data_IF_872975906895
#
_entry.id   IF_872975906895
#
_cell.length_a   1.000
_cell.length_b   1.000
_cell.length_c   1.000
_cell.angle_alpha   90.00
_cell.angle_beta   90.00
_cell.angle_gamma   90.00
#
_symmetry.space_group_name_H-M   'P 1'
#
loop_
_entity.id
_entity.type
_entity.pdbx_description
1 polymer ?
#
# COMPACT_ATOMS: atom_id res chain seq x y z
N UNK A 1 -14.80 1.59 4.17
CA UNK A 1 -15.29 1.27 6.12
C UNK A 1 -15.72 -0.01 5.82
N UNK A 2 -16.48 -0.83 4.53
CA UNK A 2 -17.01 -2.01 4.06
C UNK A 2 -15.61 -2.84 3.96
N UNK A 3 -14.47 -2.61 3.67
CA UNK A 3 -13.13 -3.91 3.65
C UNK A 3 -12.99 -3.86 5.18
N UNK A 4 -13.18 -2.90 6.15
CA UNK A 4 -12.46 -2.79 7.24
C UNK A 4 -12.94 -3.63 8.11
N UNK A 5 -14.91 -3.53 7.93
CA UNK A 5 -16.27 -4.15 8.55
C UNK A 5 -16.38 -5.83 8.18
N UNK A 6 -15.69 -6.22 6.75
CA UNK A 6 -15.99 -7.58 5.88
C UNK A 6 -14.53 -8.21 6.75
N UNK A 7 -13.86 -7.91 6.89
CA UNK A 7 -12.43 -8.01 7.26
C UNK A 7 -12.58 -8.48 8.97
N UNK A 8 -13.06 -7.44 9.54
CA UNK A 8 -13.16 -7.37 11.14
C UNK A 8 -11.77 -6.50 11.67
N UNK A 9 -11.45 -5.72 10.92
CA UNK A 9 -9.67 -4.96 11.11
C UNK A 9 -9.60 -3.72 11.14
N UNK A 10 -9.48 -3.09 11.74
CA UNK A 10 -8.86 -1.76 11.27
C UNK A 10 -7.27 -0.88 11.65
N UNK A 11 -6.67 -2.60 11.02
CA UNK A 11 -5.18 -2.31 11.04
C UNK A 11 -4.87 -1.44 9.66
N UNK A 12 -3.79 -0.42 9.92
CA UNK A 12 -3.26 -0.33 8.56
C UNK A 12 -1.94 -0.26 8.92
N UNK A 13 -1.11 -1.47 7.90
CA UNK A 13 0.06 -1.68 7.97
C UNK A 13 0.97 -0.98 7.62
N UNK A 14 2.01 0.23 8.11
CA UNK A 14 3.25 0.30 7.79
C UNK A 14 4.06 -0.43 6.68
N UNK A 15 4.21 -0.45 5.48
CA UNK A 15 5.05 -1.39 4.44
C UNK A 15 6.55 -0.41 4.52
N UNK A 16 7.46 0.14 5.21
CA UNK A 16 8.27 0.69 4.68
C UNK A 16 9.46 -0.29 4.17
N UNK A 17 9.16 -0.85 2.85
CA UNK A 17 10.29 -1.46 2.51
C UNK A 17 10.76 -1.16 1.22
N UNK A 18 11.80 -1.48 0.64
CA UNK A 18 12.69 -1.22 -0.55
C UNK A 18 12.62 -1.29 -1.74
N UNK A 19 11.70 -2.20 -2.22
CA UNK A 19 11.56 -3.30 -3.53
C UNK A 19 9.49 -3.73 -3.73
N UNK A 20 9.40 -3.62 -4.98
CA UNK A 20 8.15 -3.82 -5.64
C UNK A 20 7.76 -5.30 -4.95
N UNK A 21 9.00 -6.19 -5.00
CA UNK A 21 8.45 -7.52 -4.72
C UNK A 21 8.25 -7.57 -3.69
N UNK A 22 8.92 -7.26 -2.60
CA UNK A 22 8.87 -7.30 -1.02
C UNK A 22 7.34 -6.76 -0.97
N UNK A 23 6.85 -5.68 -1.38
CA UNK A 23 5.42 -4.93 -1.33
C UNK A 23 4.65 -6.65 -1.95
N UNK A 24 4.93 -6.76 -2.65
CA UNK A 24 4.18 -7.93 -3.41
C UNK A 24 3.67 -8.71 -2.47
N UNK A 25 4.78 -9.40 -1.39
CA UNK A 25 5.02 -10.69 -1.12
C UNK A 25 3.98 -10.31 -0.26
N UNK A 26 4.41 -8.54 1.11
CA UNK A 26 4.18 -8.72 1.82
C UNK A 26 2.32 -9.04 1.46
N UNK A 27 1.84 -7.83 0.66
CA UNK A 27 0.64 -8.28 0.81
C UNK A 27 -0.20 -9.44 1.05
N UNK A 28 0.22 -10.22 -0.06
CA UNK A 28 0.16 -12.04 -0.17
C UNK A 28 0.36 -12.38 1.42
N UNK A 29 1.15 -12.11 2.13
CA UNK A 29 1.11 -12.39 3.26
C UNK A 29 -0.50 -12.21 4.32
N UNK A 30 -0.28 -10.69 4.15
CA UNK A 30 -1.37 -10.01 5.31
C UNK A 30 -2.72 -9.56 5.18
N UNK A 31 -2.73 -9.58 3.74
CA UNK A 31 -3.88 -8.73 2.95
C UNK A 31 -5.20 -8.97 3.43
N UNK A 32 -5.72 -10.48 3.92
CA UNK A 32 -6.82 -11.04 4.75
C UNK A 32 -6.68 -10.39 5.91
N UNK A 33 -5.49 -9.72 6.56
CA UNK A 33 -5.87 -9.66 7.96
C UNK A 33 -6.19 -7.38 8.30
N UNK A 34 -5.71 -7.35 6.88
CA UNK A 34 -5.24 -5.32 7.34
C UNK A 34 -6.58 -4.93 5.90
N UNK A 35 -6.51 -3.90 6.77
CA UNK A 35 -7.84 -2.96 6.00
C UNK A 35 -7.30 -2.14 4.85
N UNK A 36 -5.80 -1.40 5.14
CA UNK A 36 -5.08 -0.47 4.21
C UNK A 36 -3.31 -0.85 4.48
N UNK A 37 -2.84 -0.64 3.06
CA UNK A 37 -1.10 -0.75 3.61
C UNK A 37 -0.48 0.81 3.22
N UNK A 38 -0.35 0.97 4.58
CA UNK A 38 0.75 2.55 4.37
C UNK A 38 2.27 2.15 3.43
N UNK A 39 2.46 3.30 2.42
CA UNK A 39 3.69 2.67 1.67
C UNK A 39 4.68 4.34 1.46
N UNK A 40 6.19 3.82 1.51
CA UNK A 40 6.71 5.02 1.27
C UNK A 40 7.30 4.92 -0.11
N UNK A 41 6.66 5.40 -0.91
CA UNK A 41 7.04 5.19 -2.95
C UNK A 41 8.25 5.39 -2.83
N UNK A 42 8.91 6.99 -2.16
CA UNK A 42 10.09 7.33 -2.19
C UNK A 42 11.19 6.54 -2.02
N UNK A 43 11.11 5.50 -0.91
CA UNK A 43 11.79 4.37 -0.51
C UNK A 43 12.05 2.99 -1.55
N UNK A 44 11.13 3.37 -2.42
CA UNK A 44 11.22 2.14 -3.81
C UNK A 44 12.17 2.18 -4.75
N UNK A 45 13.01 1.24 -4.69
CA UNK A 45 14.59 1.56 -5.84
C UNK A 45 14.17 1.10 -6.59
N UNK A 46 12.91 0.29 -7.52
CA UNK A 46 13.13 -0.32 -8.39
C UNK A 46 11.50 0.27 -9.06
N UNK A 47 10.84 1.32 -8.84
CA UNK A 47 9.70 2.15 -9.29
C UNK A 47 9.52 2.16 -10.77
N UNK A 48 8.97 1.98 -11.41
CA UNK A 48 8.27 2.04 -12.57
C UNK A 48 6.47 2.25 -12.47
N UNK A 49 5.99 2.76 -13.36
CA UNK A 49 4.43 2.65 -13.18
C UNK A 49 4.14 1.37 -13.70
N UNK A 50 5.27 0.32 -14.77
CA UNK A 50 5.00 -1.09 -14.24
C UNK A 50 5.40 -2.14 -13.36
N UNK A 51 6.21 -1.37 -12.54
CA UNK A 51 6.28 -2.71 -11.60
C UNK A 51 5.36 -1.63 -10.50
N UNK A 52 4.76 -0.86 -10.15
CA UNK A 52 4.30 -0.39 -9.48
C UNK A 52 2.99 -1.07 -9.26
N UNK A 53 2.11 -1.05 -10.60
CA UNK A 53 0.95 -1.83 -11.37
C UNK A 53 0.91 -3.30 -10.71
N UNK A 54 1.89 -4.12 -10.21
CA UNK A 54 2.05 -5.12 -9.45
C UNK A 54 1.42 -5.45 -8.51
N UNK A 55 2.31 -4.08 -7.73
CA UNK A 55 1.85 -3.52 -6.10
C UNK A 55 0.28 -2.90 -5.95
N UNK A 56 -0.61 -2.72 -7.25
CA UNK A 56 -1.91 -2.14 -6.89
C UNK A 56 -2.95 -3.62 -7.67
N UNK A 57 -2.03 -4.79 -7.78
CA UNK A 57 -2.91 -5.38 -8.48
C UNK A 57 -2.85 -6.17 -7.63
N UNK A 58 -2.24 -6.97 -6.83
CA UNK A 58 -1.86 -7.39 -5.70
C UNK A 58 -2.84 -6.57 -4.35
N UNK A 59 -3.25 -5.05 -3.60
CA UNK A 59 -3.32 -4.89 -2.82
C UNK A 59 -5.25 -4.80 -3.72
N UNK A 60 -5.32 -5.00 -4.90
CA UNK A 60 -6.98 -5.20 -5.03
C UNK A 60 -7.66 -6.94 -5.32
N UNK A 61 -6.55 -7.54 -5.45
CA UNK A 61 -6.74 -8.87 -5.40
C UNK A 61 -7.22 -9.19 -3.34
N UNK A 62 -6.38 -8.61 -2.66
CA UNK A 62 -6.82 -8.55 -1.66
C UNK A 62 -8.17 -7.92 -0.55
N UNK A 63 -8.73 -6.64 -1.67
CA UNK A 63 -9.49 -5.56 -1.39
C UNK A 63 -8.73 -5.15 -0.32
N UNK A 64 -7.60 -4.41 -0.35
CA UNK A 64 -6.77 -3.51 0.28
C UNK A 64 -6.64 -1.91 -0.67
N UNK A 65 -6.79 -0.95 0.84
CA UNK A 65 -6.75 0.66 0.52
C UNK A 65 -5.13 0.99 0.16
N UNK A 66 -4.35 1.31 -0.79
CA UNK A 66 -3.29 1.81 -0.47
C UNK A 66 -3.00 3.17 -0.05
N UNK A 67 -2.47 3.61 0.72
CA UNK A 67 -1.98 4.99 1.33
C UNK A 67 -0.52 5.47 1.14
N UNK A 68 -0.49 6.26 0.84
CA UNK A 68 1.24 7.01 0.34
C UNK A 68 1.29 7.67 1.79
N UNK A 69 2.29 7.49 2.19
CA UNK A 69 2.70 8.55 3.23
C UNK A 69 3.68 9.45 3.01
N UNK A 70 3.18 10.20 1.77
CA UNK A 70 4.23 11.28 0.96
C UNK A 70 4.27 12.60 2.30
N UNK A 71 3.22 12.41 3.36
CA UNK A 71 3.39 14.04 4.16
C UNK A 71 3.39 14.88 3.53
N UNK A 72 2.60 15.17 2.45
CA UNK A 72 2.49 16.40 1.64
C UNK A 72 2.26 17.89 2.25
N UNK A 73 3.51 18.57 2.35
CA UNK A 73 3.26 19.45 3.60
C UNK A 73 4.25 21.17 2.57
N UNK A 74 3.69 21.47 1.41
CA UNK A 74 4.05 22.29 0.43
C UNK A 74 2.49 23.22 0.02
N UNK A 75 2.47 24.59 0.04
CA UNK A 75 1.60 25.85 0.05
C UNK A 75 0.67 25.53 -0.92
N UNK A 76 0.71 24.33 -1.91
CA UNK A 76 -0.38 24.27 -3.02
C UNK A 76 0.27 24.93 -4.43
N UNK A 77 -0.50 25.28 -5.33
CA UNK A 77 -0.65 26.24 -6.06
C UNK A 77 -1.28 27.49 -5.88
N UNK A 78 -0.53 28.30 -6.06
CA UNK A 78 -0.21 30.22 -5.93
C UNK A 78 -1.19 30.62 -7.21
#
# INVERSE_FOLDING_TARGET
>A
METAAEKETLVVLAADLGSTDELVSLIHQVGPHIAALKTHVDMVEDFSQESWQKVVDAAHSHDLMLFEDRKFADIGRV
#
